data_IF_479330705521
#
_entry.id   IF_479330705521
#
_cell.length_a   1.000
_cell.length_b   1.000
_cell.length_c   1.000
_cell.angle_alpha   90.00
_cell.angle_beta   90.00
_cell.angle_gamma   90.00
#
_symmetry.space_group_name_H-M   'P 1'
#
loop_
_entity.id
_entity.type
_entity.pdbx_description
1 polymer ?
#
# COMPACT_ATOMS: atom_id res chain seq x y z
N UNK A 1 -24.98 -16.87 -13.59
CA UNK A 1 -24.41 -16.24 -12.28
C UNK A 1 -22.63 -16.21 -12.96
N UNK A 2 -22.14 -15.05 -12.63
CA UNK A 2 -20.82 -15.50 -13.40
C UNK A 2 -19.90 -15.39 -12.33
N UNK A 3 -19.30 -16.53 -12.73
CA UNK A 3 -17.61 -17.21 -11.94
C UNK A 3 -16.86 -16.48 -11.67
N UNK A 4 -17.02 -15.84 -10.35
CA UNK A 4 -15.55 -15.09 -10.12
C UNK A 4 -14.85 -16.07 -9.64
N UNK A 5 -13.36 -16.31 -10.20
CA UNK A 5 -12.22 -17.10 -9.57
C UNK A 5 -11.21 -15.72 -9.20
N UNK A 6 -11.19 -16.33 -8.17
CA UNK A 6 -9.89 -15.36 -7.36
C UNK A 6 -8.35 -15.23 -7.79
N UNK A 7 -7.82 -14.05 -7.95
CA UNK A 7 -6.57 -14.00 -8.62
C UNK A 7 -5.87 -14.50 -8.28
N UNK A 8 -4.71 -15.27 -8.87
CA UNK A 8 -3.75 -16.07 -9.07
C UNK A 8 -2.31 -15.68 -8.24
N UNK A 9 -1.99 -15.76 -7.08
CA UNK A 9 -0.69 -15.40 -6.55
C UNK A 9 0.39 -14.48 -7.54
N UNK A 10 0.50 -12.96 -7.36
CA UNK A 10 1.50 -12.62 -8.18
C UNK A 10 2.28 -12.18 -7.53
N UNK A 11 3.71 -10.95 -8.19
CA UNK A 11 4.06 -9.86 -7.42
C UNK A 11 3.14 -8.33 -7.50
N UNK A 12 2.19 -8.47 -8.57
CA UNK A 12 1.53 -7.78 -9.08
C UNK A 12 0.05 -8.14 -8.09
N UNK A 13 -0.47 -8.92 -7.61
CA UNK A 13 -1.18 -8.91 -6.81
C UNK A 13 -0.84 -8.83 -5.34
N UNK A 14 0.41 -9.32 -5.20
CA UNK A 14 0.74 -8.70 -3.64
C UNK A 14 1.08 -7.29 -3.40
N UNK A 15 1.69 -6.48 -4.52
CA UNK A 15 1.77 -5.02 -4.57
C UNK A 15 0.20 -4.82 -4.51
N UNK A 16 -0.65 -4.65 -5.06
CA UNK A 16 -2.04 -4.49 -4.87
C UNK A 16 -2.69 -4.50 -3.44
N UNK A 17 -2.54 -5.64 -2.74
CA UNK A 17 -2.44 -6.13 -1.73
C UNK A 17 -2.45 -4.66 -0.47
N UNK A 18 -1.07 -4.66 -0.45
CA UNK A 18 -0.02 -3.90 0.17
C UNK A 18 -1.29 -2.33 -0.12
N UNK A 19 -1.23 -1.89 -1.06
CA UNK A 19 -1.87 -0.27 -1.66
C UNK A 19 -3.13 -0.52 -0.86
N UNK A 20 -4.30 -1.96 -1.23
CA UNK A 20 -5.22 -1.80 -0.46
C UNK A 20 -5.32 -2.00 0.78
N UNK A 21 -4.23 -2.48 1.86
CA UNK A 21 -4.40 -2.38 3.31
C UNK A 21 -3.87 -1.58 3.41
N UNK A 22 -3.20 -0.16 2.70
CA UNK A 22 -2.90 0.74 3.11
C UNK A 22 -4.33 1.83 3.38
N UNK A 23 -4.41 2.54 1.65
CA UNK A 23 -5.22 3.94 1.02
C UNK A 23 -6.60 2.76 1.01
N UNK A 24 -6.51 1.87 0.69
CA UNK A 24 -7.99 0.60 0.32
C UNK A 24 -9.45 0.42 0.82
N UNK A 25 -10.01 0.67 0.00
CA UNK A 25 -11.47 0.35 0.71
C UNK A 25 -12.26 -0.13 0.00
N UNK A 26 -12.89 -1.35 0.57
CA UNK A 26 -13.67 -2.80 -0.48
C UNK A 26 -15.04 -1.47 0.31
N UNK A 27 -16.28 -1.26 -0.44
CA UNK A 27 -17.21 -0.69 0.12
C UNK A 27 -18.69 -1.25 -0.47
N UNK A 28 -19.76 -2.34 0.40
CA UNK A 28 -21.00 -2.28 -0.27
C UNK A 28 -21.88 -1.26 -1.08
N UNK A 29 -21.90 -1.03 -2.55
CA UNK A 29 -22.87 -0.39 -3.05
C UNK A 29 -24.17 -0.55 -4.01
N UNK A 30 -25.13 -0.99 -2.83
CA UNK A 30 -25.94 -1.81 -3.85
C UNK A 30 -25.78 -3.13 -3.71
N UNK A 31 -25.65 -3.50 -5.31
CA UNK A 31 -26.03 -4.68 -5.62
C UNK A 31 -24.18 -4.87 -6.03
N UNK A 32 -23.29 -3.96 -6.24
CA UNK A 32 -21.98 -4.20 -6.31
C UNK A 32 -21.32 -3.71 -5.21
N UNK A 33 -19.99 -4.03 -5.17
CA UNK A 33 -19.11 -3.47 -4.70
C UNK A 33 -18.51 -2.78 -5.20
N UNK A 34 -17.69 -1.71 -4.59
CA UNK A 34 -16.82 -0.49 -5.00
C UNK A 34 -15.05 -0.37 -4.31
N UNK A 35 -14.05 -0.98 -4.99
CA UNK A 35 -12.97 -0.84 -4.68
C UNK A 35 -12.37 0.91 -4.64
N UNK A 36 -12.40 1.51 -3.95
CA UNK A 36 -11.55 2.96 -3.71
C UNK A 36 -10.15 2.81 -3.68
N UNK A 37 -9.50 3.77 -3.60
CA UNK A 37 -8.35 3.73 -3.53
C UNK A 37 -7.70 5.59 -2.95
N UNK A 38 -7.34 5.93 -1.85
CA UNK A 38 -7.26 7.12 -1.55
C UNK A 38 -6.06 7.63 -1.98
N UNK A 39 -5.52 8.33 -2.66
CA UNK A 39 -4.25 8.94 -3.78
C UNK A 39 -4.16 10.24 -3.18
N UNK A 40 -2.56 10.77 -2.56
CA UNK A 40 -2.42 12.33 -2.87
C UNK A 40 -2.36 12.84 -4.25
N UNK A 41 -2.92 13.68 -4.42
CA UNK A 41 -2.58 14.42 -5.74
C UNK A 41 -1.36 15.02 -6.05
N UNK A 42 -0.53 14.95 -5.11
CA UNK A 42 1.18 15.45 -5.52
C UNK A 42 1.80 14.12 -6.27
N UNK A 43 1.39 12.71 -6.80
CA UNK A 43 1.70 12.17 -6.68
C UNK A 43 0.89 11.72 -8.14
N UNK A 44 0.94 11.94 -8.88
CA UNK A 44 0.12 11.11 -10.05
C UNK A 44 0.54 10.28 -10.82
N UNK A 45 1.86 9.77 -10.48
CA UNK A 45 2.36 8.65 -11.39
C UNK A 45 1.88 7.39 -10.50
N UNK A 46 1.92 7.42 -9.08
CA UNK A 46 1.26 6.47 -8.11
C UNK A 46 -0.52 5.95 -8.83
N UNK A 47 -1.29 7.49 -9.29
CA UNK A 47 -2.90 6.88 -9.70
C UNK A 47 -2.76 6.36 -10.66
N UNK A 48 -1.87 6.63 -11.72
CA UNK A 48 -1.64 5.80 -13.30
C UNK A 48 -1.33 4.20 -12.95
N UNK A 49 -0.57 4.39 -11.87
CA UNK A 49 0.11 3.08 -11.40
C UNK A 49 -1.25 1.79 -10.91
N UNK A 50 -1.72 2.52 -9.98
CA UNK A 50 -2.91 1.81 -9.34
C UNK A 50 -4.05 1.61 -10.15
N UNK A 51 -4.68 2.81 -11.10
CA UNK A 51 -5.58 2.17 -12.29
C UNK A 51 -5.32 0.89 -13.07
N UNK A 52 -3.77 1.13 -13.81
CA UNK A 52 -3.36 -0.02 -14.73
C UNK A 52 -3.01 -1.14 -13.77
N UNK A 53 -3.00 -1.33 -12.43
CA UNK A 53 -2.34 -2.46 -11.49
C UNK A 53 -3.70 -3.38 -11.59
N UNK A 54 -5.15 -2.27 -10.75
CA UNK A 54 -6.63 -2.85 -10.74
C UNK A 54 -7.20 -3.41 -11.93
N UNK A 55 -6.81 -2.67 -13.18
CA UNK A 55 -7.29 -2.74 -14.92
C UNK A 55 -6.56 -4.11 -15.59
N UNK A 56 -5.23 -4.62 -14.80
CA UNK A 56 -4.48 -5.56 -15.57
C UNK A 56 -4.98 -7.05 -14.42
N UNK A 57 -5.51 -6.48 -13.57
CA UNK A 57 -5.17 -7.62 -12.35
C UNK A 57 -6.95 -8.28 -12.22
N UNK A 58 -8.02 -7.05 -12.66
CA UNK A 58 -9.21 -7.96 -12.24
C UNK A 58 -10.00 -7.69 -13.46
N UNK A 59 -9.48 -7.36 -14.62
CA UNK A 59 -9.84 -6.99 -16.04
C UNK A 59 -11.40 -5.33 -15.68
N UNK A 60 -11.03 -4.77 -14.77
CA UNK A 60 -12.23 -3.81 -14.64
C UNK A 60 -11.58 -2.59 -14.68
N UNK A 61 -12.62 -1.55 -15.33
CA UNK A 61 -12.02 -0.20 -15.74
C UNK A 61 -12.31 0.46 -14.30
N UNK A 62 -10.74 1.08 -14.35
CA UNK A 62 -10.81 2.38 -13.17
C UNK A 62 -11.57 3.77 -13.92
N UNK A 63 -11.42 4.19 -12.69
CA UNK A 63 -11.68 5.96 -12.74
C UNK A 63 -11.04 6.50 -11.70
N UNK A 64 -10.65 7.62 -12.12
CA UNK A 64 -10.00 8.33 -11.05
C UNK A 64 -10.86 10.09 -10.57
N UNK A 65 -11.28 9.97 -9.75
CA UNK A 65 -12.22 11.06 -9.57
C UNK A 65 -11.41 12.08 -7.88
N UNK A 66 -10.89 13.27 -8.28
CA UNK A 66 -10.70 14.44 -7.98
C UNK A 66 -11.49 14.67 -6.77
N UNK A 67 -11.53 14.38 -5.09
CA UNK A 67 -11.67 14.97 -4.11
C UNK A 67 -12.22 16.82 -3.84
N UNK A 68 -13.38 17.19 -3.54
CA UNK A 68 -13.17 19.01 -3.76
C UNK A 68 -12.64 19.28 -2.77
N UNK A 69 -12.05 20.17 -2.69
CA UNK A 69 -11.43 20.48 -1.63
C UNK A 69 -10.43 20.47 -0.79
N UNK A 70 -9.90 19.37 -1.64
CA UNK A 70 -8.84 18.08 -0.94
C UNK A 70 -7.47 18.25 -2.02
N UNK A 71 -6.38 17.72 -1.41
CA UNK A 71 -5.56 17.28 -2.20
C UNK A 71 -4.98 15.86 -2.14
N UNK A 72 -6.55 15.00 -2.58
CA UNK A 72 -6.95 13.83 -3.05
C UNK A 72 -7.49 13.69 -4.01
N UNK A 73 -7.10 11.95 -4.71
CA UNK A 73 -7.65 12.03 -5.96
C UNK A 73 -8.14 10.23 -5.10
N UNK A 74 -9.35 9.60 -5.88
CA UNK A 74 -9.83 8.39 -5.52
C UNK A 74 -9.34 7.75 -6.70
N UNK A 75 -8.79 6.75 -6.58
CA UNK A 75 -9.03 5.78 -7.65
C UNK A 75 -10.43 4.31 -7.61
N UNK A 76 -11.28 4.32 -8.11
CA UNK A 76 -11.94 3.59 -8.50
C UNK A 76 -12.66 2.55 -9.19
N UNK A 77 -12.82 0.91 -8.60
CA UNK A 77 -13.83 0.20 -9.46
C UNK A 77 -14.40 -0.34 -9.21
N UNK A 78 -15.37 -1.15 -9.69
CA UNK A 78 -16.81 -0.98 -9.33
C UNK A 78 -17.26 -2.70 -9.79
N UNK A 79 -17.43 -3.06 -8.75
CA UNK A 79 -18.25 -4.89 -9.59
C UNK A 79 -18.74 -5.89 -8.53
N UNK A 80 -19.71 -6.84 -9.05
CA UNK A 80 -20.10 -7.71 -7.90
C UNK A 80 -19.12 -8.70 -7.48
N UNK A 81 -18.02 -8.76 -8.08
CA UNK A 81 -17.35 -9.72 -7.69
C UNK A 81 -16.15 -9.12 -6.91
N UNK A 82 -15.76 -8.11 -6.52
CA UNK A 82 -14.43 -7.56 -5.81
C UNK A 82 -14.23 -8.34 -4.84
N UNK A 83 -14.60 -8.71 -3.80
CA UNK A 83 -14.48 -9.53 -2.52
C UNK A 83 -13.79 -11.17 -2.82
N UNK A 84 -14.86 -11.35 -3.66
CA UNK A 84 -14.40 -12.97 -4.32
C UNK A 84 -13.28 -12.77 -5.03
N UNK A 85 -12.76 -11.74 -6.03
CA UNK A 85 -11.59 -11.61 -6.69
C UNK A 85 -10.61 -11.48 -5.96
N UNK A 86 -10.49 -10.80 -5.25
CA UNK A 86 -9.60 -10.56 -4.42
C UNK A 86 -9.46 -11.01 -3.34
N UNK A 87 -10.39 -11.85 -2.69
CA UNK A 87 -9.92 -12.53 -1.47
C UNK A 87 -10.10 -11.93 -0.16
N UNK A 88 -10.80 -10.30 -0.71
CA UNK A 88 -10.71 -9.54 0.56
C UNK A 88 -11.80 -9.34 0.97
N UNK A 89 -12.50 -9.27 2.19
CA UNK A 89 -13.93 -8.91 3.02
C UNK A 89 -14.24 -7.21 2.24
N UNK A 90 -15.77 -7.13 1.75
CA UNK A 90 -16.18 -5.74 2.27
C UNK A 90 -15.80 -5.07 4.10
N UNK A 91 -16.42 -3.64 3.55
CA UNK A 91 -16.38 -3.09 5.04
C UNK A 91 -15.25 -1.95 5.57
N UNK A 92 -14.98 -2.33 6.74
CA UNK A 92 -13.87 -0.99 7.60
C UNK A 92 -12.90 -2.37 7.72
N UNK A 93 -11.80 -2.08 7.50
CA UNK A 93 -10.50 -3.06 7.95
C UNK A 93 -10.17 -3.64 9.51
N UNK A 94 -10.55 -2.83 10.58
CA UNK A 94 -10.74 -2.93 11.63
C UNK A 94 -11.96 -4.05 11.90
N UNK A 95 -13.08 -3.91 11.58
CA UNK A 95 -14.05 -4.75 12.17
C UNK A 95 -14.67 -6.08 11.06
N UNK A 96 -13.90 -5.77 9.80
CA UNK A 96 -14.25 -6.59 8.74
C UNK A 96 -13.44 -8.18 8.46
N UNK A 97 -12.63 -8.66 9.54
CA UNK A 97 -12.20 -9.58 9.25
C UNK A 97 -10.45 -9.40 8.42
N UNK A 98 -10.39 -8.28 7.98
CA UNK A 98 -9.39 -8.15 6.76
C UNK A 98 -7.57 -9.14 7.24
N UNK A 99 -7.60 -10.09 6.44
CA UNK A 99 -6.02 -10.60 6.86
C UNK A 99 -5.37 -10.27 5.55
N UNK A 100 -3.77 -10.45 5.70
CA UNK A 100 -3.09 -10.06 4.33
C UNK A 100 -2.30 -11.81 4.62
N UNK A 101 -3.08 -12.18 2.91
CA UNK A 101 -2.77 -13.88 2.89
C UNK A 101 -1.84 -14.32 2.70
N UNK A 102 -1.40 -15.43 3.41
CA UNK A 102 -0.58 -16.02 4.01
C UNK A 102 0.58 -16.34 2.68
N UNK A 103 0.20 -16.50 1.33
CA UNK A 103 0.90 -16.83 0.36
C UNK A 103 2.14 -15.85 -0.25
N UNK A 104 1.54 -14.45 0.73
CA UNK A 104 2.55 -12.99 0.24
C UNK A 104 3.92 -13.33 0.86
N UNK A 105 4.15 -14.00 2.03
CA UNK A 105 5.21 -14.09 2.90
C UNK A 105 5.85 -15.53 2.77
N UNK A 106 5.52 -16.31 1.76
CA UNK A 106 6.13 -17.81 1.40
C UNK A 106 6.93 -17.14 0.03
N UNK A 107 7.00 -16.50 -0.57
CA UNK A 107 8.09 -16.16 -1.57
C UNK A 107 8.56 -14.17 -1.26
N UNK A 108 9.52 -14.03 -1.40
CA UNK A 108 10.95 -12.75 -0.79
C UNK A 108 10.26 -11.68 -2.06
N UNK A 109 10.21 -12.01 -3.08
CA UNK A 109 9.37 -10.91 -4.18
C UNK A 109 8.15 -10.24 -3.79
N UNK A 110 6.82 -11.57 -3.63
CA UNK A 110 5.72 -10.92 -2.86
C UNK A 110 5.31 -10.15 -2.07
N UNK A 111 6.88 -10.52 -0.52
CA UNK A 111 6.95 -9.43 0.53
C UNK A 111 7.45 -8.50 -0.07
N UNK A 112 8.69 -8.25 -1.00
CA UNK A 112 8.76 -6.69 -1.45
C UNK A 112 7.90 -6.13 -1.93
N UNK A 113 7.35 -6.25 -2.90
CA UNK A 113 6.08 -5.81 -3.34
C UNK A 113 4.58 -5.32 -2.91
N UNK A 114 4.42 -6.34 -1.84
CA UNK A 114 3.72 -5.79 -0.65
C UNK A 114 4.09 -4.50 0.30
N UNK A 115 5.25 -4.56 0.85
CA UNK A 115 6.13 -4.00 1.71
C UNK A 115 6.20 -2.36 1.07
N UNK A 116 5.96 -2.63 -0.40
CA UNK A 116 6.20 -1.07 -1.34
C UNK A 116 5.54 -0.40 -1.57
N UNK A 117 4.29 -1.55 -1.72
CA UNK A 117 2.29 -0.93 -1.61
C UNK A 117 2.46 -0.66 0.10
N UNK A 118 2.26 -0.82 0.66
CA UNK A 118 2.29 -0.19 2.00
C UNK A 118 3.06 0.99 1.86
N UNK A 119 4.31 0.97 1.95
CA UNK A 119 5.52 2.34 1.96
C UNK A 119 4.66 3.73 1.10
N UNK A 120 4.31 3.21 0.19
CA UNK A 120 3.63 4.20 -1.44
C UNK A 120 2.30 4.87 -0.48
N UNK A 121 1.50 4.38 0.28
CA UNK A 121 0.44 4.43 0.50
C UNK A 121 0.75 5.66 2.01
N UNK A 122 1.10 4.12 3.12
CA UNK A 122 1.03 4.95 4.54
C UNK A 122 2.50 5.15 5.32
N UNK A 123 3.59 5.29 4.32
CA UNK A 123 4.76 4.99 3.93
C UNK A 123 5.37 6.68 3.94
N UNK A 124 6.55 6.85 3.71
CA UNK A 124 7.43 8.08 3.94
C UNK A 124 9.07 7.82 3.81
N UNK A 125 9.73 7.89 2.47
CA UNK A 125 10.87 7.51 2.27
C UNK A 125 11.46 9.17 2.71
N UNK A 126 11.99 9.52 3.13
CA UNK A 126 12.53 11.28 3.76
C UNK A 126 13.80 11.32 3.67
N UNK A 127 14.52 11.99 2.66
CA UNK A 127 15.68 12.79 2.75
C UNK A 127 16.07 14.41 3.26
N UNK A 128 16.68 14.30 4.77
CA UNK A 128 16.46 15.68 5.17
C UNK A 128 18.06 15.87 5.12
N UNK A 129 18.25 17.28 4.81
CA UNK A 129 19.38 18.18 5.45
C UNK A 129 19.15 18.98 6.90
N UNK A 130 20.16 18.65 7.36
CA UNK A 130 20.04 19.36 9.22
C UNK A 130 21.50 18.92 9.43
N UNK A 131 22.03 20.08 10.15
CA UNK A 131 23.29 20.36 11.12
C UNK A 131 24.47 19.94 10.14
N UNK A 132 24.25 20.79 8.39
CA UNK A 132 25.35 20.43 7.27
C UNK A 132 25.53 19.16 7.06
N UNK A 133 24.11 17.96 7.26
CA UNK A 133 24.59 16.59 6.70
C UNK A 133 23.07 16.32 6.16
N UNK A 134 22.94 15.11 5.22
CA UNK A 134 21.77 14.52 4.18
C UNK A 134 22.04 13.44 5.43
N UNK A 135 20.28 13.10 5.86
CA UNK A 135 20.02 11.98 6.60
C UNK A 135 18.68 10.98 5.58
N UNK A 136 18.69 9.98 5.73
CA UNK A 136 17.62 9.31 5.40
C UNK A 136 16.94 8.56 6.42
N UNK A 137 15.27 8.84 6.26
CA UNK A 137 15.09 7.70 7.01
C UNK A 137 13.29 7.25 6.48
N UNK A 138 12.79 6.32 7.03
CA UNK A 138 11.87 5.50 6.48
C UNK A 138 10.44 5.44 8.00
N UNK A 139 9.33 6.18 7.58
CA UNK A 139 8.48 6.17 8.50
C UNK A 139 7.12 4.95 7.68
N UNK A 140 6.55 4.24 8.72
CA UNK A 140 5.66 3.36 7.97
C UNK A 140 4.25 3.62 9.52
N UNK A 141 3.32 4.36 8.93
CA UNK A 141 2.08 3.93 10.04
C UNK A 141 0.42 3.21 9.87
N UNK A 142 -0.02 2.87 10.93
CA UNK A 142 -1.04 1.78 10.76
C UNK A 142 -1.66 1.78 12.04
N UNK A 143 -2.79 2.28 11.85
CA UNK A 143 -4.08 1.79 12.67
C UNK A 143 -4.30 0.73 13.17
N UNK A 144 -4.60 0.32 12.05
CA UNK A 144 -4.59 -1.57 11.79
C UNK A 144 -3.91 -2.08 12.41
N UNK A 145 -4.16 -2.89 13.65
CA UNK A 145 -2.39 -3.99 14.18
C UNK A 145 -2.16 -5.13 13.27
N UNK A 146 -3.21 -5.72 12.50
CA UNK A 146 -3.36 -6.65 11.65
C UNK A 146 -1.61 -6.22 10.61
N UNK A 147 -2.16 -4.96 9.96
CA UNK A 147 -1.65 -4.42 9.07
C UNK A 147 0.05 -4.16 9.40
N UNK A 148 0.06 -3.35 10.85
CA UNK A 148 1.03 -3.70 11.08
C UNK A 148 2.57 -4.77 11.79
N UNK A 149 1.32 -5.75 12.18
CA UNK A 149 2.10 -7.04 12.39
C UNK A 149 2.87 -7.75 11.22
N UNK A 150 1.26 -7.37 10.16
CA UNK A 150 2.11 -7.74 8.93
C UNK A 150 3.19 -7.35 8.10
N UNK A 151 3.42 -5.80 8.45
CA UNK A 151 4.61 -4.84 8.04
C UNK A 151 5.56 -5.22 8.47
N UNK A 152 5.44 -5.66 10.32
CA UNK A 152 6.77 -5.96 10.85
C UNK A 152 7.44 -7.30 10.37
N UNK A 153 6.72 -8.15 10.26
CA UNK A 153 6.77 -9.47 9.81
C UNK A 153 7.58 -9.30 8.37
N UNK A 154 6.90 -8.78 7.31
CA UNK A 154 7.09 -8.59 5.98
C UNK A 154 9.12 -8.25 6.19
N UNK A 155 9.23 -6.98 7.00
CA UNK A 155 10.29 -5.99 6.71
C UNK A 155 11.33 -7.15 7.43
N UNK A 156 11.05 -7.87 8.58
CA UNK A 156 12.41 -8.94 9.21
C UNK A 156 12.61 -10.07 8.20
N UNK A 157 11.60 -10.16 7.60
CA UNK A 157 11.47 -11.11 6.53
C UNK A 157 12.81 -10.63 5.52
N UNK A 158 12.76 -9.62 4.97
CA UNK A 158 13.39 -8.73 4.11
C UNK A 158 14.88 -8.60 5.39
N UNK A 159 15.15 -8.85 6.07
CA UNK A 159 16.01 -8.67 6.92
C UNK A 159 16.15 -6.99 7.34
N UNK A 160 15.11 -6.25 7.28
CA UNK A 160 15.32 -5.14 7.67
C UNK A 160 14.44 -5.02 9.55
N UNK A 161 14.70 -3.84 10.18
CA UNK A 161 14.62 -3.59 11.64
C UNK A 161 14.02 -2.63 11.27
N UNK A 162 12.34 -2.21 11.86
CA UNK A 162 11.83 -0.76 12.00
C UNK A 162 11.23 -1.21 13.62
N UNK A 163 11.85 0.12 14.12
CA UNK A 163 11.13 0.48 15.87
C UNK A 163 9.72 0.93 15.88
N UNK A 164 9.13 0.07 16.35
CA UNK A 164 7.62 0.37 16.95
C UNK A 164 7.62 1.68 17.71
N UNK A 165 6.49 2.46 17.61
CA UNK A 165 6.17 3.20 18.87
C UNK A 165 4.80 4.04 18.27
N UNK A 166 3.85 2.93 19.02
CA UNK A 166 2.69 2.76 19.18
C UNK A 166 1.80 2.60 17.75
N UNK A 167 1.30 3.79 17.02
CA UNK A 167 0.48 3.11 14.94
C UNK A 167 1.87 3.71 14.71
N UNK A 168 3.14 4.01 14.84
CA UNK A 168 4.36 4.14 13.78
C UNK A 168 5.13 3.03 13.80
N UNK A 169 5.77 2.34 12.73
CA UNK A 169 7.14 2.01 12.78
C UNK A 169 8.12 3.23 12.09
N UNK A 170 9.38 2.80 12.62
CA UNK A 170 10.55 3.97 11.83
C UNK A 170 11.73 2.74 11.87
N UNK A 171 12.55 3.52 10.68
CA UNK A 171 13.45 2.76 10.74
C UNK A 171 14.44 4.34 10.23
N UNK A 172 15.58 4.68 11.16
CA UNK A 172 15.72 5.66 11.39
C UNK A 172 17.82 5.83 10.44
N UNK A 173 18.00 4.29 10.55
CA UNK A 173 19.74 4.29 10.11
C UNK A 173 19.60 4.84 8.56
N UNK A 174 20.44 5.56 8.18
CA UNK A 174 20.25 6.32 6.76
C UNK A 174 21.10 5.52 5.93
N UNK A 175 22.29 4.92 5.89
CA UNK A 175 22.39 3.36 5.04
C UNK A 175 21.04 2.85 4.36
N UNK A 176 20.73 2.10 6.32
CA UNK A 176 19.73 1.03 5.47
C UNK A 176 18.03 1.31 4.84
N UNK A 177 18.13 2.95 5.49
CA UNK A 177 16.83 3.76 4.75
C UNK A 177 16.99 3.96 2.95
N UNK A 178 18.26 4.11 2.67
CA UNK A 178 18.82 4.19 1.21
C UNK A 178 18.60 2.94 0.67
N UNK A 179 19.26 1.76 0.71
CA UNK A 179 18.93 0.48 0.57
C UNK A 179 17.69 0.03 0.53
N UNK A 180 16.86 0.30 1.79
CA UNK A 180 16.04 -0.80 1.19
C UNK A 180 14.73 0.39 0.49
N UNK A 181 15.00 1.87 0.18
CA UNK A 181 14.10 2.21 -0.62
C UNK A 181 14.39 1.96 -2.28
N UNK A 182 15.90 1.88 -2.30
CA UNK A 182 16.22 1.15 -3.74
C UNK A 182 16.16 -0.15 -4.36
N UNK A 183 16.49 -0.44 -3.10
CA UNK A 183 15.77 -2.07 -3.10
C UNK A 183 14.39 -2.62 -3.63
N UNK A 184 13.69 -1.94 -3.01
CA UNK A 184 11.76 -2.08 -2.58
C UNK A 184 11.30 -1.14 -4.40
N UNK A 185 12.25 -0.49 -4.98
CA UNK A 185 12.13 0.80 -5.91
C UNK A 185 10.62 1.96 -5.85
N UNK A 186 10.89 2.03 -4.44
CA UNK A 186 9.62 3.10 -3.68
C UNK A 186 10.04 4.76 -4.65
N UNK A 187 8.92 5.05 -5.58
CA UNK A 187 8.55 6.24 -6.33
C UNK A 187 8.57 6.80 -5.60
N UNK A 188 7.84 7.10 -4.28
CA UNK A 188 7.13 8.58 -2.97
C UNK A 188 8.80 8.82 -2.34
N UNK A 189 9.45 9.75 -2.41
CA UNK A 189 10.22 10.21 -1.20
C UNK A 189 9.61 11.53 -1.26
N UNK A 190 9.87 11.99 0.19
CA UNK A 190 10.11 13.63 0.43
C UNK A 190 11.40 14.08 1.04
N UNK A 191 12.02 15.56 0.45
CA UNK A 191 12.86 16.30 0.48
C UNK A 191 12.63 17.14 1.78
N UNK A 192 13.56 17.72 2.60
CA UNK A 192 13.17 18.19 4.02
C UNK A 192 14.59 18.87 4.00
N UNK A 193 15.02 20.40 4.02
CA UNK A 193 16.11 20.91 4.10
C UNK A 193 15.67 22.26 5.07
N UNK A 194 16.38 22.25 6.48
CA UNK A 194 15.91 22.76 7.84
C UNK A 194 17.40 23.83 7.24
N UNK A 195 17.26 24.93 7.99
CA UNK A 195 18.59 26.23 7.59
C UNK A 195 18.90 25.86 9.08
#
# INVERSE_FOLDING_TARGET
MTEFRLIDPSVDFAYLIGVIAGDGCITRAGHVYKLEISCDAAYPELIVIFQDLIARLTGLRTTSIKVKGKRCVRVVANSAGIPELLGLPPGAKSKNGFRVPEWIFENVEYVKAFVRGLIETDGTVAEVYRHGGWYAHIHFSAANPIIMDAFLRAVEILGYSFKRVGPKAYMANTALARKFAAELGIAKSKTYVYS
#
